data_IF_059737327528
#
_entry.id   IF_059737327528
#
_cell.length_a   1.000
_cell.length_b   1.000
_cell.length_c   1.000
_cell.angle_alpha   90.00
_cell.angle_beta   90.00
_cell.angle_gamma   90.00
#
_symmetry.space_group_name_H-M   'P 1'
#
loop_
_entity.id
_entity.type
_entity.pdbx_description
1 polymer ?
#
# COMPACT_ATOMS: atom_id res chain seq x y z
N UNK A 1 -8.53 -52.99 -36.57
CA UNK A 1 -7.63 -53.79 -37.64
C UNK A 1 -7.72 -53.48 -38.88
N UNK A 2 -7.02 -52.56 -39.54
CA UNK A 2 -7.07 -52.17 -41.58
C UNK A 2 -5.97 -51.16 -41.07
N UNK A 3 -4.65 -51.78 -41.48
CA UNK A 3 -3.38 -51.70 -42.84
C UNK A 3 -3.05 -50.60 -42.76
N UNK A 4 -1.46 -50.71 -41.73
CA UNK A 4 -0.52 -50.55 -43.14
C UNK A 4 0.00 -49.40 -43.94
N UNK A 5 1.17 -49.01 -44.18
CA UNK A 5 2.43 -49.35 -44.13
C UNK A 5 3.85 -48.90 -43.96
N UNK A 6 5.07 -49.06 -43.77
CA UNK A 6 6.23 -48.81 -43.71
C UNK A 6 7.12 -48.09 -44.65
N UNK A 7 7.99 -47.21 -44.39
CA UNK A 7 9.26 -47.46 -44.60
C UNK A 7 10.56 -45.94 -44.74
N UNK A 8 11.80 -46.34 -43.90
CA UNK A 8 12.83 -45.53 -44.22
C UNK A 8 13.24 -44.30 -43.18
N UNK A 9 14.05 -44.54 -42.80
CA UNK A 9 14.95 -43.60 -42.32
C UNK A 9 15.77 -42.53 -43.15
N UNK A 10 16.02 -41.00 -43.09
CA UNK A 10 17.26 -40.26 -43.67
C UNK A 10 17.52 -39.51 -42.36
N UNK A 11 18.52 -39.67 -41.87
CA UNK A 11 19.99 -38.91 -41.34
C UNK A 11 20.66 -38.01 -41.69
N UNK A 12 20.88 -36.76 -40.78
CA UNK A 12 21.64 -35.48 -41.37
C UNK A 12 20.59 -34.50 -41.94
N UNK A 13 20.76 -33.17 -41.49
CA UNK A 13 22.02 -32.32 -41.36
C UNK A 13 21.42 -30.89 -40.60
N UNK A 14 22.13 -30.30 -39.47
CA UNK A 14 21.55 -29.22 -38.55
C UNK A 14 22.07 -28.05 -39.92
N UNK A 15 20.57 -27.04 -40.07
CA UNK A 15 21.05 -25.94 -40.08
C UNK A 15 19.94 -25.23 -40.15
N UNK A 16 20.19 -23.86 -38.81
CA UNK A 16 19.45 -23.04 -37.76
C UNK A 16 17.88 -22.52 -38.55
N UNK A 17 17.37 -22.15 -37.93
CA UNK A 17 15.95 -21.52 -37.79
C UNK A 17 16.08 -20.32 -36.90
N UNK A 18 16.38 -19.05 -37.11
CA UNK A 18 16.03 -17.80 -36.39
C UNK A 18 14.30 -17.79 -36.45
N UNK A 19 13.90 -17.89 -35.87
CA UNK A 19 12.45 -17.89 -35.29
C UNK A 19 12.51 -16.76 -34.32
N UNK A 20 12.34 -15.57 -34.41
CA UNK A 20 12.04 -14.47 -34.33
C UNK A 20 10.91 -15.12 -32.97
N UNK A 21 11.37 -14.56 -31.70
CA UNK A 21 10.43 -14.43 -30.68
C UNK A 21 10.25 -12.94 -30.12
N UNK A 22 9.16 -12.76 -31.53
CA UNK A 22 8.20 -11.54 -30.70
C UNK A 22 6.95 -11.80 -30.37
N UNK A 23 7.56 -12.07 -29.00
CA UNK A 23 6.53 -12.27 -27.61
C UNK A 23 6.16 -10.79 -27.14
N UNK A 24 5.77 -10.09 -28.56
CA UNK A 24 5.43 -8.78 -27.92
C UNK A 24 3.83 -8.33 -26.89
N UNK A 25 4.26 -9.96 -26.28
CA UNK A 25 2.82 -9.28 -24.98
C UNK A 25 2.98 -8.51 -24.26
N UNK A 26 2.19 -7.47 -24.36
CA UNK A 26 2.30 -5.91 -23.47
C UNK A 26 1.84 -6.51 -22.15
N UNK A 27 3.53 -6.88 -21.34
CA UNK A 27 3.10 -7.05 -19.63
C UNK A 27 2.45 -5.85 -18.66
N UNK A 28 1.64 -5.75 -18.65
CA UNK A 28 0.87 -4.77 -17.63
C UNK A 28 2.14 -4.23 -16.70
N UNK A 29 1.57 -2.19 -17.44
CA UNK A 29 2.66 -1.72 -16.36
C UNK A 29 2.81 -2.18 -14.59
N UNK A 30 3.94 -2.37 -14.55
CA UNK A 30 4.07 -2.69 -13.11
C UNK A 30 3.64 -1.93 -12.21
N UNK A 31 2.55 -2.07 -10.88
CA UNK A 31 1.64 -1.35 -10.22
C UNK A 31 2.82 -0.22 -9.50
N UNK A 32 1.93 1.15 -9.30
CA UNK A 32 2.84 2.45 -8.84
C UNK A 32 2.43 2.78 -7.25
N UNK A 33 3.30 2.55 -6.57
CA UNK A 33 3.28 2.45 -5.01
C UNK A 33 3.39 3.14 -4.72
N UNK A 34 2.95 4.36 -3.76
CA UNK A 34 3.51 5.05 -3.10
C UNK A 34 2.93 5.03 -1.54
N UNK A 35 4.33 4.92 -0.80
CA UNK A 35 4.31 5.06 0.51
C UNK A 35 3.85 6.06 1.45
N UNK A 36 3.26 6.17 2.26
CA UNK A 36 3.18 7.30 3.35
C UNK A 36 3.34 6.58 4.86
N UNK A 37 4.00 7.34 5.79
CA UNK A 37 4.65 6.95 7.50
C UNK A 37 3.62 7.94 8.41
N UNK A 38 3.70 7.49 9.45
CA UNK A 38 3.45 7.93 10.40
C UNK A 38 4.04 7.35 11.83
N UNK A 39 4.50 8.35 12.81
CA UNK A 39 4.57 7.97 13.92
C UNK A 39 3.22 8.83 14.65
N UNK A 40 3.04 7.81 15.59
CA UNK A 40 1.29 8.32 16.57
C UNK A 40 2.06 8.55 17.73
N UNK A 41 1.50 9.19 18.77
CA UNK A 41 1.98 9.92 19.83
C UNK A 41 0.52 10.49 20.26
N UNK A 42 0.64 11.24 21.80
CA UNK A 42 -0.12 11.89 22.32
C UNK A 42 0.43 13.45 21.94
N UNK A 43 1.10 13.81 22.13
CA UNK A 43 1.63 15.17 21.69
C UNK A 43 0.99 16.08 20.04
N UNK A 44 0.75 15.05 19.42
CA UNK A 44 0.26 15.05 17.71
C UNK A 44 -1.66 15.18 17.71
N UNK A 45 -1.71 14.99 19.37
CA UNK A 45 -3.16 15.05 19.25
C UNK A 45 -3.54 16.75 19.31
N UNK A 46 -5.06 16.81 18.97
CA UNK A 46 -5.41 17.99 18.76
C UNK A 46 -6.84 18.34 19.43
N UNK A 47 -6.69 19.02 20.64
CA UNK A 47 -5.27 19.55 20.91
C UNK A 47 -4.67 18.44 21.56
N UNK A 48 -3.21 18.44 22.14
CA UNK A 48 -1.83 17.48 22.62
C UNK A 48 -2.58 16.80 23.98
N UNK A 49 -2.20 15.58 24.10
CA UNK A 49 -2.61 14.64 25.89
C UNK A 49 -1.33 14.76 26.31
N UNK A 50 -1.59 14.15 27.38
CA UNK A 50 0.16 13.86 28.27
C UNK A 50 0.03 12.23 27.96
N UNK A 51 -0.62 11.49 26.90
CA UNK A 51 -0.38 9.90 27.12
C UNK A 51 1.23 9.54 26.72
N UNK A 52 1.72 8.89 27.54
CA UNK A 52 3.27 8.30 27.48
C UNK A 52 2.82 7.06 26.10
N UNK A 53 1.82 6.75 25.34
CA UNK A 53 1.96 5.59 24.75
C UNK A 53 2.38 5.73 23.22
N UNK A 54 2.96 5.22 22.45
CA UNK A 54 3.51 4.79 20.94
C UNK A 54 3.09 4.46 19.94
N UNK A 55 3.04 4.64 19.15
CA UNK A 55 2.92 3.90 17.61
C UNK A 55 3.60 4.50 16.35
N UNK A 56 3.46 3.70 15.36
CA UNK A 56 3.74 3.66 14.18
C UNK A 56 2.49 3.03 13.01
N UNK A 57 2.13 3.90 11.46
CA UNK A 57 2.05 3.88 10.66
C UNK A 57 2.55 3.52 9.49
N UNK A 58 2.54 2.77 8.91
CA UNK A 58 2.97 3.18 7.18
C UNK A 58 1.78 2.42 6.58
N UNK A 59 1.08 3.08 5.42
CA UNK A 59 0.31 2.97 4.50
C UNK A 59 0.73 2.94 3.05
N UNK A 60 1.09 1.94 2.36
CA UNK A 60 0.93 1.53 1.02
C UNK A 60 -0.47 1.83 -0.03
N UNK A 61 -0.39 2.60 -0.86
CA UNK A 61 -1.50 2.91 -1.75
C UNK A 61 -0.56 2.58 -3.14
N UNK A 62 -1.72 1.48 -3.52
CA UNK A 62 -1.75 1.05 -5.42
C UNK A 62 -2.11 2.47 -5.98
N UNK A 63 -1.20 2.92 -6.92
CA UNK A 63 -2.52 3.99 -7.68
C UNK A 63 -3.02 3.12 -9.45
N UNK A 64 -3.08 1.62 -9.27
CA UNK A 64 -3.54 1.30 -10.11
C UNK A 64 -4.99 1.06 -10.06
N UNK A 65 -4.84 -0.12 -8.62
CA UNK A 65 -6.40 -0.11 -7.64
C UNK A 65 -7.11 0.41 -7.10
N UNK A 66 -5.77 1.75 -6.87
CA UNK A 66 -6.82 2.36 -6.14
C UNK A 66 -6.99 2.30 -4.40
N UNK A 67 -6.12 1.23 -4.09
CA UNK A 67 -6.21 0.38 -2.83
C UNK A 67 -5.23 0.47 -2.14
N UNK A 68 -5.80 1.15 -1.11
CA UNK A 68 -4.03 1.03 0.12
C UNK A 68 -4.56 -0.08 1.27
N UNK A 69 -3.41 -0.48 1.81
CA UNK A 69 -3.11 -1.32 2.56
C UNK A 69 -2.25 -0.44 4.04
N UNK A 70 -2.39 -0.53 5.17
CA UNK A 70 -2.24 0.38 6.17
C UNK A 70 -1.58 -0.64 7.24
N UNK A 71 -0.67 -0.47 7.97
CA UNK A 71 -0.10 -1.20 9.07
C UNK A 71 0.45 -0.25 10.48
N UNK A 72 -0.32 -1.04 11.37
CA UNK A 72 -0.69 -0.19 12.42
C UNK A 72 0.25 -1.04 14.11
N UNK A 73 0.91 -0.88 14.24
CA UNK A 73 1.73 -1.06 15.41
C UNK A 73 1.86 -0.35 16.26
N UNK A 74 1.68 -0.58 17.93
CA UNK A 74 1.22 0.65 19.15
C UNK A 74 1.42 -0.31 20.16
N UNK A 75 2.07 0.43 21.32
CA UNK A 75 2.16 0.12 22.66
C UNK A 75 1.98 1.50 23.79
N UNK A 76 1.67 0.46 24.97
CA UNK A 76 1.07 1.55 26.09
C UNK A 76 -0.40 2.00 26.34
N UNK A 77 -0.91 1.52 25.73
CA UNK A 77 -2.60 2.19 25.13
C UNK A 77 -3.66 0.60 24.96
N UNK A 78 -4.70 1.00 25.22
CA UNK A 78 -5.67 -0.06 25.12
C UNK A 78 -6.68 0.12 24.47
N UNK A 79 -6.70 -0.02 23.19
CA UNK A 79 -7.93 0.80 22.34
C UNK A 79 -9.34 0.31 22.26
N UNK A 80 -10.13 1.20 22.61
CA UNK A 80 -11.59 1.06 22.40
C UNK A 80 -12.34 1.35 20.93
N UNK A 81 -11.43 2.07 20.08
CA UNK A 81 -11.76 2.63 18.60
C UNK A 81 -10.39 2.97 18.19
N UNK A 82 -10.41 2.70 16.52
CA UNK A 82 -9.13 3.69 15.72
C UNK A 82 -9.70 4.03 14.67
N UNK A 83 -9.51 4.69 13.79
CA UNK A 83 -9.66 5.34 12.16
C UNK A 83 -8.88 6.16 11.88
N UNK A 84 -8.99 6.48 10.58
CA UNK A 84 -8.48 7.33 9.44
C UNK A 84 -9.08 8.14 9.29
N UNK A 85 -9.11 9.77 9.68
CA UNK A 85 -9.52 10.70 9.40
C UNK A 85 -9.18 11.95 8.69
N UNK A 86 -10.06 12.69 8.33
CA UNK A 86 -9.65 14.06 7.27
C UNK A 86 -9.43 14.93 8.03
N UNK A 87 -8.20 15.64 7.99
CA UNK A 87 -7.82 16.53 8.59
C UNK A 87 -6.11 17.11 8.42
N UNK A 88 -5.74 17.99 7.37
CA UNK A 88 -4.43 18.70 7.80
C UNK A 88 -3.29 18.89 8.95
N UNK A 89 -2.74 18.63 9.01
CA UNK A 89 -1.31 18.57 10.05
C UNK A 89 -2.00 19.73 11.53
N UNK A 90 -2.13 19.39 12.73
CA UNK A 90 -3.30 20.45 12.86
C UNK A 90 -4.42 21.02 12.95
N UNK A 91 -5.21 20.16 12.34
CA UNK A 91 -6.78 20.63 12.25
C UNK A 91 -6.78 18.57 12.42
N UNK A 92 -8.07 19.02 13.34
CA UNK A 92 -9.08 18.06 13.48
C UNK A 92 -10.10 17.81 12.36
N UNK A 93 -10.98 16.42 11.94
CA UNK A 93 -11.91 16.70 10.79
C UNK A 93 -12.49 15.42 10.86
N UNK A 94 -13.39 15.33 10.19
CA UNK A 94 -14.17 13.30 10.27
C UNK A 94 -13.89 12.24 9.63
N UNK A 95 -14.49 11.39 10.19
CA UNK A 95 -13.46 9.49 10.25
C UNK A 95 -13.65 9.66 8.62
N UNK A 96 -12.79 8.82 7.98
CA UNK A 96 -13.62 8.40 7.00
C UNK A 96 -13.05 7.03 6.85
N UNK A 97 -11.89 6.17 6.83
CA UNK A 97 -11.75 4.81 7.28
C UNK A 97 -12.30 4.34 9.01
N UNK A 98 -13.18 3.55 9.41
CA UNK A 98 -12.98 3.08 10.74
C UNK A 98 -12.68 1.72 10.79
N UNK A 99 -11.61 0.88 11.59
CA UNK A 99 -11.29 -0.13 11.44
C UNK A 99 -12.02 -0.77 12.71
N UNK A 100 -11.95 -1.82 11.99
CA UNK A 100 -12.92 -3.52 12.37
C UNK A 100 -11.63 -4.44 13.08
N UNK A 101 -10.68 -4.17 13.31
CA UNK A 101 -9.55 -4.92 13.81
C UNK A 101 -8.53 -3.76 14.46
N UNK A 102 -8.93 -3.34 15.93
CA UNK A 102 -7.07 -2.52 16.37
C UNK A 102 -6.34 -2.99 17.54
N UNK A 103 -6.22 -4.63 17.15
CA UNK A 103 -4.98 -5.49 18.19
C UNK A 103 -3.76 -5.19 17.21
N UNK A 104 -2.79 -4.64 18.21
CA UNK A 104 -1.62 -4.12 17.73
C UNK A 104 -1.14 -5.90 17.58
N UNK A 105 -0.12 -6.30 16.86
CA UNK A 105 0.02 -5.20 15.19
C UNK A 105 -1.50 -5.60 14.38
N UNK A 106 -1.96 -4.48 13.51
CA UNK A 106 -2.92 -4.92 12.56
C UNK A 106 -2.41 -4.34 11.35
N UNK A 107 -3.93 -4.63 10.72
CA UNK A 107 -3.82 -4.34 9.28
C UNK A 107 -4.94 -4.07 8.55
N UNK A 108 -5.40 -2.71 7.97
CA UNK A 108 -6.62 -2.72 7.14
C UNK A 108 -6.45 -2.16 5.68
N UNK A 109 -7.23 -2.74 4.71
CA UNK A 109 -7.39 -2.39 3.69
C UNK A 109 -8.37 -1.93 3.34
N UNK A 110 -8.32 -0.88 2.20
CA UNK A 110 -9.64 0.08 1.75
C UNK A 110 -9.91 -0.46 0.84
N UNK A 111 -11.47 -0.36 0.38
CA UNK A 111 -11.70 -0.17 -0.62
C UNK A 111 -10.85 0.66 -1.99
N UNK A 112 -11.56 0.35 -3.43
CA UNK A 112 -11.28 1.50 -4.27
C UNK A 112 -11.52 2.79 -3.51
N UNK A 113 -10.51 4.05 -2.99
CA UNK A 113 -10.27 5.10 -3.14
C UNK A 113 -11.29 5.47 -4.03
N UNK A 114 -12.15 6.64 -4.05
CA UNK A 114 -12.72 7.98 -4.79
C UNK A 114 -11.52 8.61 -5.12
N UNK A 115 -11.67 9.81 -6.31
CA UNK A 115 -11.32 10.68 -6.73
C UNK A 115 -10.74 11.99 -5.47
N UNK A 116 -11.87 12.07 -4.82
CA UNK A 116 -11.75 12.88 -3.56
C UNK A 116 -10.58 12.70 -2.20
N UNK A 117 -10.61 11.19 -2.17
CA UNK A 117 -10.37 10.35 -1.14
C UNK A 117 -8.34 9.74 -1.19
N UNK A 118 -7.78 10.05 -2.87
CA UNK A 118 -6.89 10.21 -3.40
C UNK A 118 -6.47 11.28 -3.33
N UNK A 119 -7.29 12.35 -3.52
CA UNK A 119 -6.76 13.87 -3.83
C UNK A 119 -6.13 14.07 -2.11
N UNK A 120 -7.24 13.43 -1.74
CA UNK A 120 -6.68 13.87 0.35
C UNK A 120 -5.85 13.55 0.28
N UNK A 121 -5.71 11.71 0.41
CA UNK A 121 -4.80 10.97 0.62
C UNK A 121 -3.18 11.82 0.11
N UNK A 122 -2.91 11.98 -1.26
CA UNK A 122 -1.65 12.23 -2.06
C UNK A 122 -1.55 13.61 -1.73
N UNK A 123 -2.06 14.66 -1.04
CA UNK A 123 -2.27 15.88 -0.14
C UNK A 123 -1.65 15.46 1.49
N UNK A 124 -1.35 15.00 2.07
CA UNK A 124 -0.95 14.02 3.26
C UNK A 124 -1.90 14.60 4.24
N UNK A 125 -3.47 15.10 3.87
CA UNK A 125 -4.62 15.40 4.42
C UNK A 125 -5.01 13.81 5.21
N UNK A 126 -4.48 12.90 5.68
CA UNK A 126 -4.99 12.01 6.64
C UNK A 126 -4.26 11.58 7.74
N UNK A 127 -4.56 11.25 8.78
CA UNK A 127 -4.08 10.86 10.28
C UNK A 127 -4.81 9.87 10.45
N UNK A 128 -3.76 8.23 11.24
CA UNK A 128 -4.15 7.66 12.15
C UNK A 128 -4.69 7.99 13.26
N UNK A 129 -5.71 7.80 13.81
CA UNK A 129 -5.96 8.12 15.34
C UNK A 129 -6.31 7.06 15.96
N UNK A 130 -5.59 6.61 17.61
CA UNK A 130 -6.41 5.21 18.30
C UNK A 130 -7.20 5.98 19.46
N UNK A 131 -8.08 5.63 20.30
CA UNK A 131 -8.85 6.06 21.01
C UNK A 131 -8.67 5.18 22.32
N UNK A 132 -9.12 5.81 23.70
CA UNK A 132 -9.11 4.81 24.64
C UNK A 132 -10.41 5.50 25.62
N UNK A 133 -10.72 4.58 26.54
CA UNK A 133 -11.60 5.09 27.67
C UNK A 133 -11.41 6.21 28.48
N UNK A 134 -9.91 6.53 28.21
CA UNK A 134 -9.40 7.59 28.89
C UNK A 134 -9.53 8.77 28.07
N UNK A 135 -9.32 8.68 26.72
CA UNK A 135 -8.99 9.78 25.97
C UNK A 135 -9.82 9.41 24.53
N UNK A 136 -11.30 9.46 25.13
CA UNK A 136 -12.27 9.28 23.56
C UNK A 136 -12.65 10.01 22.36
N UNK A 137 -11.66 11.98 23.01
CA UNK A 137 -11.56 12.04 21.17
C UNK A 137 -10.45 12.17 20.71
N UNK A 138 -9.59 10.87 21.23
CA UNK A 138 -8.47 10.45 20.73
C UNK A 138 -6.86 10.35 21.90
N UNK A 139 -6.52 9.05 21.89
CA UNK A 139 -4.69 8.80 22.76
C UNK A 139 -3.79 9.50 22.08
N UNK A 140 -3.26 8.68 20.71
CA UNK A 140 -2.10 8.85 19.70
C UNK A 140 -3.00 9.05 18.55
N UNK A 141 -2.48 10.20 18.05
CA UNK A 141 -2.47 10.87 16.55
C UNK A 141 -1.32 10.72 15.95
N UNK A 142 -1.08 10.15 14.10
CA UNK A 142 0.01 10.69 13.56
C UNK A 142 -0.20 10.75 12.28
N UNK A 143 0.08 12.12 11.69
CA UNK A 143 -0.34 12.19 10.50
C UNK A 143 0.77 11.31 9.13
N UNK A 144 -0.04 10.81 8.26
CA UNK A 144 0.32 10.12 7.03
C UNK A 144 1.25 10.84 6.34
N UNK A 145 2.40 10.86 6.05
CA UNK A 145 3.39 11.72 5.08
C UNK A 145 3.94 10.72 4.25
N UNK A 146 3.79 11.36 2.81
CA UNK A 146 4.99 10.79 2.02
C UNK A 146 5.47 11.84 1.43
N UNK A 147 7.11 11.65 0.79
CA UNK A 147 7.16 12.64 0.38
C UNK A 147 7.69 12.29 -1.41
N UNK A 148 6.83 11.09 -1.75
CA UNK A 148 7.06 10.97 -3.07
C UNK A 148 5.27 10.29 -3.36
N UNK A 149 4.91 11.17 -3.79
CA UNK A 149 3.45 11.09 -3.99
C UNK A 149 3.15 10.62 -5.56
N UNK A 150 4.34 10.33 -6.33
CA UNK A 150 4.39 10.66 -7.88
C UNK A 150 4.36 8.31 -7.39
N UNK A 151 5.06 7.91 -6.44
CA UNK A 151 5.71 6.79 -6.36
C UNK A 151 6.64 5.76 -6.89
N UNK A 152 6.93 4.81 -6.45
CA UNK A 152 8.24 4.22 -6.79
C UNK A 152 7.94 3.31 -7.72
N UNK A 153 7.92 3.58 -9.53
CA UNK A 153 7.55 2.67 -10.01
C UNK A 153 8.66 1.59 -9.92
N UNK A 154 8.00 0.14 -9.90
CA UNK A 154 8.79 -1.09 -10.11
C UNK A 154 9.62 -1.32 -11.01
N UNK A 155 10.41 -0.29 -11.49
CA UNK A 155 11.71 -0.55 -12.79
C UNK A 155 12.62 -0.14 -11.92
N UNK A 156 13.62 -1.24 -11.94
CA UNK A 156 14.82 -1.31 -12.05
C UNK A 156 15.54 -2.76 -11.89
N UNK A 157 16.26 -3.15 -12.86
CA UNK A 157 16.83 -2.75 -14.09
C UNK A 157 17.67 -3.90 -14.87
N UNK A 158 16.97 -4.02 -15.87
CA UNK A 158 18.28 -5.36 -17.17
C UNK A 158 18.86 -3.95 -17.92
N UNK A 159 20.16 -4.26 -18.13
CA UNK A 159 20.88 -4.08 -19.25
C UNK A 159 22.21 -2.90 -18.73
N UNK A 160 23.35 -3.16 -18.95
CA UNK A 160 24.20 -4.34 -19.65
C UNK A 160 25.57 -4.12 -19.59
N UNK A 161 26.03 -4.78 -19.25
CA UNK A 161 27.85 -4.95 -19.58
C UNK A 161 28.35 -4.12 -20.80
N UNK A 162 29.42 -2.99 -20.17
CA UNK A 162 31.11 -3.27 -21.40
C UNK A 162 31.82 -2.58 -19.98
#
# INVERSE_FOLDING_TARGET
>A
MKSLLNFSAILLLFIGASCSSNDDDPTPPAPVIVTFNATLNGTSEVPANASTATGTATLSYNKTTKIFTLNVTYTGLTPTMGHIHKGAVGTSGPIVFPFTNITSPFSYTSAALTAEQETDLLANNYYVNLHTEAFTAGEIRGQLITDNPNGSGGGSGGGGGY
#
